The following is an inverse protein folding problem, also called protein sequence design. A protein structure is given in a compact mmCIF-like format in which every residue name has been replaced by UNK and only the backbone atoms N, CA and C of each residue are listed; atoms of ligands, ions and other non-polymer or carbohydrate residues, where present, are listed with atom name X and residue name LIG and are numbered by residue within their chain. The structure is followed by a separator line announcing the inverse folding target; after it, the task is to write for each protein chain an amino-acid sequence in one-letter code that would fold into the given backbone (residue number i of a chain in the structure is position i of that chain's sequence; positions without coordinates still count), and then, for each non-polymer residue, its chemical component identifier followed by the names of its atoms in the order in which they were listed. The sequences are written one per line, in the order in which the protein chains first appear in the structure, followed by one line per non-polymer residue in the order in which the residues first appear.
data_IF_330541236967
#
_entry.id   IF_330541236967
#
_cell.length_a   1.000
_cell.length_b   1.000
_cell.length_c   1.000
_cell.angle_alpha   90.00
_cell.angle_beta   90.00
_cell.angle_gamma   90.00
#
_symmetry.space_group_name_H-M   'P 1'
#
loop_
_entity.id
_entity.type
_entity.pdbx_description
1 polymer ?
#
# COMPACT_ATOMS: atom_id res chain seq x y z
N UNK A 1 43.36 3.11 -98.19
CA UNK A 1 44.57 1.55 -97.86
C UNK A 1 44.80 1.67 -96.14
N UNK A 2 45.01 0.58 -95.93
CA UNK A 2 45.66 0.47 -94.09
C UNK A 2 46.72 1.12 -93.79
N UNK A 3 46.89 0.65 -92.62
CA UNK A 3 46.85 0.25 -91.75
C UNK A 3 47.51 0.87 -90.18
N UNK A 4 46.91 -0.09 -89.29
CA UNK A 4 48.38 0.23 -87.70
C UNK A 4 47.56 0.77 -86.48
N UNK A 5 46.93 0.23 -85.66
CA UNK A 5 47.23 0.40 -84.15
C UNK A 5 48.99 0.94 -83.62
N UNK A 6 49.43 0.82 -82.54
CA UNK A 6 48.71 1.08 -81.27
C UNK A 6 48.75 1.77 -79.84
N UNK A 7 48.72 1.53 -78.51
CA UNK A 7 49.17 2.40 -77.64
C UNK A 7 48.73 3.40 -76.71
N UNK A 8 48.18 2.99 -76.03
CA UNK A 8 48.08 3.02 -74.13
C UNK A 8 48.05 4.86 -73.48
N UNK A 9 47.01 4.71 -72.37
CA UNK A 9 47.16 5.14 -70.95
C UNK A 9 47.13 6.57 -70.96
N UNK A 10 45.78 7.29 -70.27
CA UNK A 10 45.79 7.94 -68.76
C UNK A 10 44.65 8.66 -68.61
N UNK A 11 44.75 7.84 -67.47
CA UNK A 11 43.16 8.60 -65.99
C UNK A 11 44.22 9.60 -65.46
N UNK A 12 43.46 10.91 -64.67
CA UNK A 12 42.13 10.61 -64.47
C UNK A 12 41.67 12.24 -64.08
N UNK A 13 40.41 12.19 -63.21
CA UNK A 13 39.61 13.36 -62.49
C UNK A 13 38.38 13.69 -63.13
N UNK A 14 37.36 13.37 -62.25
CA UNK A 14 35.60 13.76 -62.72
C UNK A 14 35.62 15.28 -61.46
N UNK A 15 35.02 16.28 -62.20
CA UNK A 15 34.20 17.36 -61.52
C UNK A 15 33.02 17.42 -61.00
N UNK A 16 32.67 17.11 -59.86
CA UNK A 16 31.58 18.27 -58.99
C UNK A 16 30.88 18.83 -59.88
N UNK A 17 29.74 18.93 -59.30
CA UNK A 17 28.89 19.59 -58.19
C UNK A 17 27.37 19.09 -58.15
N UNK A 18 26.24 19.98 -57.45
CA UNK A 18 26.48 20.22 -55.79
C UNK A 18 25.19 19.97 -55.11
N UNK A 19 25.00 19.39 -53.55
CA UNK A 19 23.84 20.33 -52.50
C UNK A 19 21.98 19.25 -52.82
N UNK A 20 21.38 19.48 -52.01
CA UNK A 20 21.67 19.36 -50.68
C UNK A 20 20.29 18.92 -50.06
N UNK A 21 19.71 17.68 -49.25
CA UNK A 21 19.11 17.67 -47.87
C UNK A 21 18.96 16.86 -46.93
N UNK A 22 18.88 17.82 -45.60
CA UNK A 22 18.70 17.13 -44.49
C UNK A 22 18.48 15.69 -44.19
N UNK A 23 18.97 14.24 -43.45
CA UNK A 23 17.52 14.01 -42.19
C UNK A 23 18.75 13.03 -41.17
N UNK A 24 18.43 13.61 -39.86
CA UNK A 24 18.48 12.98 -38.80
C UNK A 24 19.62 11.93 -38.21
N UNK A 25 20.57 12.31 -37.74
CA UNK A 25 21.46 11.62 -36.14
C UNK A 25 19.74 11.12 -35.39
N UNK A 26 19.66 9.86 -34.79
CA UNK A 26 19.86 9.24 -33.84
C UNK A 26 19.55 8.03 -33.33
N UNK A 27 20.90 7.02 -33.12
CA UNK A 27 20.33 6.08 -32.12
C UNK A 27 19.92 6.03 -31.23
N UNK A 28 19.38 5.85 -30.37
CA UNK A 28 18.44 5.45 -29.43
C UNK A 28 17.34 4.95 -29.03
N UNK A 29 16.70 3.93 -28.90
CA UNK A 29 15.84 3.22 -28.48
C UNK A 29 15.30 1.91 -27.76
N UNK A 30 15.96 2.31 -26.75
CA UNK A 30 15.48 1.41 -25.29
C UNK A 30 14.36 0.60 -26.06
N UNK A 31 14.95 -0.93 -26.01
CA UNK A 31 14.64 -2.03 -25.65
C UNK A 31 13.79 -2.45 -24.41
N UNK A 32 12.57 -1.60 -24.76
CA UNK A 32 11.66 -2.06 -23.47
C UNK A 32 10.62 -3.47 -23.48
N UNK A 33 11.36 -4.01 -22.48
CA UNK A 33 10.70 -4.91 -21.97
C UNK A 33 9.61 -5.09 -21.60
N UNK A 34 8.47 -5.44 -22.11
CA UNK A 34 7.42 -5.97 -21.76
C UNK A 34 7.20 -6.99 -21.12
N UNK A 35 6.92 -7.11 -19.95
CA UNK A 35 6.92 -7.88 -18.99
C UNK A 35 5.65 -8.56 -19.32
N UNK A 36 5.70 -10.43 -19.47
CA UNK A 36 4.49 -10.71 -19.69
C UNK A 36 3.86 -10.64 -18.62
N UNK A 37 2.37 -10.65 -18.73
CA UNK A 37 1.02 -10.65 -17.49
C UNK A 37 1.37 -11.40 -16.49
N UNK A 38 1.01 -10.92 -15.24
CA UNK A 38 1.29 -11.58 -14.09
C UNK A 38 0.24 -13.09 -13.89
N UNK A 39 1.15 -14.37 -13.14
CA UNK A 39 -0.33 -15.23 -13.26
C UNK A 39 -0.23 -15.67 -12.12
N UNK A 40 -1.15 -16.40 -11.67
CA UNK A 40 -2.05 -16.50 -10.63
C UNK A 40 -1.19 -17.49 -9.67
N UNK A 41 -0.44 -18.26 -10.17
CA UNK A 41 0.46 -19.78 -9.77
C UNK A 41 1.48 -18.58 -9.32
N UNK A 42 2.27 -17.81 -10.17
CA UNK A 42 3.65 -16.94 -9.10
C UNK A 42 3.43 -15.91 -8.54
N UNK A 43 1.49 -15.54 -8.03
CA UNK A 43 1.35 -15.05 -6.77
C UNK A 43 0.79 -15.73 -5.68
N UNK A 44 0.74 -16.90 -5.34
CA UNK A 44 -0.03 -17.87 -4.68
C UNK A 44 0.35 -17.19 -3.39
N UNK A 45 1.50 -16.34 -3.16
CA UNK A 45 1.61 -15.57 -1.91
C UNK A 45 0.31 -14.63 -1.38
N UNK A 46 0.41 -14.10 -2.17
CA UNK A 46 -1.08 -13.35 -1.76
C UNK A 46 -2.20 -13.35 -2.22
N UNK A 47 -2.57 -14.20 -3.47
CA UNK A 47 -3.79 -14.70 -3.58
C UNK A 47 -3.93 -16.46 -3.69
N UNK A 48 -5.47 -16.62 -3.10
CA UNK A 48 -5.56 -17.82 -3.12
C UNK A 48 -6.03 -18.25 -4.23
N UNK A 49 -5.29 -18.99 -5.36
CA UNK A 49 -5.49 -18.90 -6.89
C UNK A 49 -7.07 -19.92 -6.71
N UNK A 50 -7.34 -20.94 -6.14
CA UNK A 50 -8.56 -21.99 -6.67
C UNK A 50 -10.10 -21.18 -5.41
N UNK A 51 -9.88 -20.10 -4.77
CA UNK A 51 -10.54 -19.40 -4.81
C UNK A 51 -11.20 -18.37 -5.94
N UNK A 52 -9.88 -17.73 -6.20
CA UNK A 52 -9.97 -16.44 -7.30
C UNK A 52 -11.07 -17.23 -8.32
N UNK A 53 -10.00 -18.77 -8.84
CA UNK A 53 -10.23 -19.53 -10.06
C UNK A 53 -12.22 -19.70 -9.66
N UNK A 54 -13.01 -19.78 -8.93
CA UNK A 54 -14.50 -19.67 -8.55
C UNK A 54 -14.82 -18.49 -9.49
N UNK A 55 -14.22 -17.37 -8.86
CA UNK A 55 -14.58 -16.10 -9.48
C UNK A 55 -14.76 -15.91 -10.56
N UNK A 56 -13.41 -16.39 -11.63
CA UNK A 56 -13.22 -16.54 -12.88
C UNK A 56 -14.10 -17.71 -13.89
N UNK A 57 -14.92 -18.52 -13.45
CA UNK A 57 -16.06 -19.15 -13.66
C UNK A 57 -17.00 -18.82 -13.66
N UNK A 58 -17.12 -17.72 -13.32
CA UNK A 58 -18.70 -16.73 -13.36
C UNK A 58 -18.22 -16.17 -14.44
N UNK A 59 -17.06 -15.56 -14.81
CA UNK A 59 -17.04 -14.98 -16.31
C UNK A 59 -17.80 -15.62 -17.62
N UNK A 60 -18.34 -15.23 -18.25
CA UNK A 60 -18.72 -15.58 -19.82
C UNK A 60 -17.17 -15.79 -20.61
N UNK A 61 -17.76 -16.86 -21.36
CA UNK A 61 -16.35 -17.51 -22.23
C UNK A 61 -15.21 -16.53 -22.83
N UNK A 62 -15.83 -15.35 -23.32
CA UNK A 62 -15.39 -14.21 -24.22
C UNK A 62 -15.00 -13.08 -23.58
N UNK A 63 -15.10 -12.68 -22.04
CA UNK A 63 -15.15 -11.70 -21.42
C UNK A 63 -15.27 -11.55 -20.24
N UNK A 64 -14.21 -11.04 -19.53
CA UNK A 64 -13.60 -10.31 -17.61
C UNK A 64 -14.51 -9.94 -17.11
N UNK A 65 -15.50 -9.35 -17.58
CA UNK A 65 -16.43 -8.57 -16.92
C UNK A 65 -16.97 -8.45 -15.63
N UNK A 66 -17.24 -9.85 -15.12
CA UNK A 66 -18.34 -10.28 -14.16
C UNK A 66 -16.97 -9.98 -13.05
N UNK A 67 -15.91 -10.52 -13.07
CA UNK A 67 -14.69 -10.93 -12.43
C UNK A 67 -13.85 -9.57 -11.70
N UNK A 68 -13.57 -8.58 -12.82
CA UNK A 68 -13.07 -6.90 -13.14
C UNK A 68 -13.88 -6.44 -12.07
N UNK A 69 -15.43 -6.48 -12.63
CA UNK A 69 -16.32 -5.31 -11.55
C UNK A 69 -16.28 -6.52 -10.21
N UNK A 70 -16.08 -7.40 -9.48
CA UNK A 70 -15.91 -7.56 -8.13
C UNK A 70 -14.75 -7.08 -7.86
N UNK A 71 -13.60 -7.73 -8.48
CA UNK A 71 -12.05 -6.89 -8.42
C UNK A 71 -11.92 -5.37 -7.85
N UNK A 72 -12.48 -4.62 -8.96
CA UNK A 72 -12.55 -3.12 -8.56
C UNK A 72 -13.38 -2.86 -7.56
N UNK A 73 -14.79 -3.26 -7.44
CA UNK A 73 -15.74 -2.57 -6.76
C UNK A 73 -14.93 -3.02 -5.08
N UNK A 74 -14.29 -4.40 -4.83
CA UNK A 74 -13.32 -4.08 -4.04
C UNK A 74 -12.42 -3.28 -3.22
N UNK A 75 -11.45 -2.70 -4.57
CA UNK A 75 -10.65 -1.87 -4.41
C UNK A 75 -11.32 -0.60 -3.66
N UNK A 76 -12.15 0.08 -4.48
CA UNK A 76 -13.06 1.17 -3.97
C UNK A 76 -13.87 0.81 -2.36
N UNK A 77 -13.95 -0.29 -2.12
CA UNK A 77 -14.70 -0.76 -0.57
C UNK A 77 -13.45 -0.77 0.15
N UNK A 78 -12.11 -1.44 -0.06
CA UNK A 78 -10.91 -1.62 0.53
C UNK A 78 -10.10 -0.24 1.05
N UNK A 79 -10.46 0.88 -0.08
CA UNK A 79 -9.94 2.33 -0.21
C UNK A 79 -10.49 3.17 1.13
N UNK A 80 -12.24 2.87 0.58
CA UNK A 80 -13.12 3.71 2.09
C UNK A 80 -13.45 2.87 3.59
N UNK A 81 -12.62 1.89 3.30
CA UNK A 81 -12.43 1.12 4.65
C UNK A 81 -11.16 1.51 5.61
N UNK A 82 -10.44 1.69 4.38
CA UNK A 82 -9.00 2.22 5.40
C UNK A 82 -9.20 3.52 5.65
N UNK A 83 -10.05 4.24 5.25
CA UNK A 83 -9.49 5.85 5.61
C UNK A 83 -10.98 6.04 6.68
N UNK A 84 -11.62 5.19 7.17
CA UNK A 84 -12.46 4.84 7.98
C UNK A 84 -11.72 4.37 9.19
N UNK A 85 -10.73 3.59 9.08
CA UNK A 85 -10.48 2.65 9.91
C UNK A 85 -9.25 3.63 11.17
N UNK A 86 -8.49 4.60 9.79
CA UNK A 86 -8.03 5.88 10.51
C UNK A 86 -8.37 6.90 11.30
N UNK A 87 -9.87 7.04 10.56
CA UNK A 87 -10.47 7.90 11.59
C UNK A 87 -11.01 7.59 12.65
N UNK A 88 -11.13 6.22 12.90
CA UNK A 88 -11.62 5.28 13.75
C UNK A 88 -10.48 5.58 14.85
N UNK A 89 -9.65 5.31 14.99
CA UNK A 89 -7.95 5.02 15.57
C UNK A 89 -7.93 6.40 16.16
N UNK A 90 -8.26 7.38 15.36
CA UNK A 90 -7.83 8.71 16.03
C UNK A 90 -9.08 8.57 17.10
N UNK A 91 -10.08 8.41 16.83
CA UNK A 91 -11.29 8.76 17.65
C UNK A 91 -11.48 7.39 18.99
N UNK A 92 -9.67 6.55 19.21
CA UNK A 92 -10.13 5.28 19.74
C UNK A 92 -11.68 4.45 19.68
N UNK A 93 -11.76 4.78 18.49
CA UNK A 93 -13.19 3.58 18.53
C UNK A 93 -13.03 2.07 18.59
N UNK A 94 -12.54 1.21 19.43
CA UNK A 94 -12.57 -0.13 18.89
C UNK A 94 -13.49 -1.29 18.54
N UNK A 95 -15.05 -0.59 18.99
CA UNK A 95 -15.97 -1.24 18.32
C UNK A 95 -16.02 -0.86 16.77
N UNK A 96 -16.17 0.10 16.36
CA UNK A 96 -16.06 0.11 15.00
C UNK A 96 -14.87 -0.30 14.45
N UNK A 97 -13.74 -0.18 15.23
CA UNK A 97 -12.30 -0.88 14.28
C UNK A 97 -12.88 -2.30 14.10
N UNK A 98 -13.27 -3.05 15.17
CA UNK A 98 -13.81 -4.62 15.06
C UNK A 98 -14.70 -4.57 13.91
N UNK A 99 -16.07 -3.49 13.97
CA UNK A 99 -16.89 -3.91 12.49
C UNK A 99 -16.08 -3.78 11.33
N UNK A 100 -15.17 -2.61 10.90
CA UNK A 100 -14.54 -2.76 9.78
C UNK A 100 -13.40 -3.55 9.44
N UNK A 101 -12.87 -3.96 10.59
CA UNK A 101 -11.69 -5.70 10.04
C UNK A 101 -12.80 -6.54 10.07
N UNK A 102 -13.82 -6.70 10.68
CA UNK A 102 -14.83 -7.96 10.12
C UNK A 102 -15.14 -7.51 8.24
N UNK A 103 -15.93 -6.26 8.04
CA UNK A 103 -16.37 -6.39 7.03
C UNK A 103 -15.40 -6.68 5.67
N UNK A 104 -14.19 -5.82 6.18
CA UNK A 104 -13.20 -5.97 5.07
C UNK A 104 -12.38 -7.62 4.71
N UNK A 105 -12.31 -8.25 5.95
CA UNK A 105 -12.13 -9.48 5.91
C UNK A 105 -13.01 -10.54 5.25
N UNK A 106 -14.08 -10.36 5.77
CA UNK A 106 -15.57 -10.77 4.46
C UNK A 106 -15.27 -10.64 2.99
N UNK A 107 -15.19 -9.62 2.74
CA UNK A 107 -14.99 -9.07 1.24
C UNK A 107 -13.72 -9.98 0.67
N UNK A 108 -12.48 -9.55 1.30
CA UNK A 108 -11.10 -10.07 1.21
C UNK A 108 -11.03 -11.65 0.79
N UNK A 109 -11.79 -12.54 2.01
CA UNK A 109 -12.38 -13.79 1.79
C UNK A 109 -12.90 -14.37 0.30
N UNK A 110 -13.83 -13.22 0.20
CA UNK A 110 -14.11 -13.70 -1.18
C UNK A 110 -13.86 -14.06 -2.42
N UNK A 111 -12.68 -12.96 -2.76
CA UNK A 111 -11.82 -13.07 -3.03
C UNK A 111 -10.22 -13.84 -3.83
N UNK A 112 -10.21 -14.65 -2.17
CA UNK A 112 -9.18 -15.37 -1.99
C UNK A 112 -7.63 -14.38 -1.56
N UNK A 113 -8.05 -13.48 -0.80
CA UNK A 113 -6.77 -12.04 -0.79
C UNK A 113 -6.22 -12.28 1.00
N UNK A 114 -5.55 -13.92 0.96
CA UNK A 114 -5.13 -14.31 2.23
C UNK A 114 -4.68 -12.94 3.20
N UNK A 115 -3.69 -12.67 2.36
CA UNK A 115 -2.78 -11.70 3.71
C UNK A 115 -3.73 -10.60 4.58
N UNK A 116 -4.33 -9.64 3.25
CA UNK A 116 -5.37 -8.84 3.78
C UNK A 116 -6.43 -9.78 4.61
N UNK A 117 -7.06 -10.34 4.17
CA UNK A 117 -7.97 -11.16 5.04
C UNK A 117 -7.66 -11.28 6.74
N UNK A 118 -6.40 -11.71 6.55
CA UNK A 118 -5.80 -12.33 7.75
C UNK A 118 -5.39 -11.42 8.66
N UNK A 119 -4.58 -10.00 8.50
CA UNK A 119 -4.13 -8.79 9.05
C UNK A 119 -5.81 -8.27 9.13
N UNK A 120 -6.83 -8.30 8.38
CA UNK A 120 -8.69 -7.79 9.31
C UNK A 120 -8.73 -8.43 9.82
N UNK A 121 -8.75 -9.91 10.12
CA UNK A 121 -8.97 -10.72 11.31
C UNK A 121 -7.92 -10.47 12.11
N UNK A 122 -6.75 -9.93 12.47
CA UNK A 122 -6.17 -9.35 13.44
C UNK A 122 -6.94 -7.84 13.91
N UNK A 123 -6.72 -7.10 12.90
CA UNK A 123 -8.06 -5.75 13.30
C UNK A 123 -9.50 -5.95 14.23
N UNK A 124 -9.95 -7.26 13.81
CA UNK A 124 -10.99 -7.57 14.23
C UNK A 124 -10.84 -7.72 15.58
N UNK A 125 -10.04 -9.01 15.80
CA UNK A 125 -9.48 -9.06 17.36
C UNK A 125 -9.28 -8.16 18.25
N UNK A 126 -8.21 -7.37 17.85
CA UNK A 126 -7.81 -5.63 18.46
C UNK A 126 -9.28 -5.33 19.11
N UNK A 127 -9.82 -5.21 17.68
CA UNK A 127 -11.03 -4.16 18.21
C UNK A 127 -12.14 -4.39 19.38
N UNK A 128 -11.76 -5.91 19.20
CA UNK A 128 -12.59 -6.40 20.15
C UNK A 128 -12.49 -7.06 21.77
N UNK A 129 -10.78 -5.89 21.83
CA UNK A 129 -10.31 -6.05 23.09
C UNK A 129 -9.67 -7.29 23.82
N UNK A 130 -9.03 -7.63 22.36
CA UNK A 130 -8.52 -9.05 22.51
C UNK A 130 -7.14 -9.23 21.96
N UNK A 131 -6.21 -10.18 22.21
CA UNK A 131 -4.62 -10.22 21.57
C UNK A 131 -4.89 -11.10 19.95
N UNK A 132 -3.73 -10.79 19.47
CA UNK A 132 -3.85 -11.17 17.76
C UNK A 132 -4.78 -12.48 17.51
N UNK A 133 -4.49 -13.42 18.32
CA UNK A 133 -5.39 -14.85 18.02
C UNK A 133 -6.91 -14.51 18.40
N UNK A 134 -7.32 -13.54 19.10
CA UNK A 134 -8.55 -13.70 19.50
C UNK A 134 -8.92 -14.26 21.03
N UNK A 135 -8.02 -15.10 21.13
CA UNK A 135 -8.24 -15.61 22.31
C UNK A 135 -8.23 -15.30 23.79
N UNK A 136 -7.36 -14.63 23.97
CA UNK A 136 -6.85 -13.98 25.33
C UNK A 136 -7.04 -12.33 25.21
N UNK A 137 -7.89 -12.05 26.20
CA UNK A 137 -8.51 -10.88 26.40
C UNK A 137 -7.43 -9.75 26.52
N UNK A 138 -7.50 -8.12 26.00
CA UNK A 138 -6.33 -7.59 26.32
C UNK A 138 -7.12 -6.29 27.07
N UNK A 139 -6.62 -5.68 28.42
CA UNK A 139 -7.19 -4.56 29.53
C UNK A 139 -7.23 -3.70 28.88
N UNK A 140 -5.68 -3.26 28.07
CA UNK A 140 -5.55 -1.79 27.73
C UNK A 140 -5.78 -1.45 26.21
N UNK A 141 -7.28 -0.57 26.49
CA UNK A 141 -7.22 -0.36 25.17
C UNK A 141 -6.21 0.74 23.98
N UNK A 142 -5.04 1.20 24.83
CA UNK A 142 -4.33 1.74 23.96
C UNK A 142 -3.27 0.72 23.08
N UNK A 143 -2.86 -0.45 23.84
CA UNK A 143 -2.16 -1.50 23.56
C UNK A 143 -3.30 -2.11 22.33
N UNK A 144 -4.13 -2.10 22.43
CA UNK A 144 -5.35 -2.51 21.10
C UNK A 144 -5.60 -1.85 19.84
N UNK A 145 -5.23 -0.11 20.09
CA UNK A 145 -5.24 1.00 19.33
C UNK A 145 -4.00 1.02 18.82
N UNK A 146 -3.10 0.80 19.70
CA UNK A 146 -1.31 0.58 18.57
C UNK A 146 -1.16 -0.42 17.68
N UNK A 147 -1.47 -1.48 18.47
CA UNK A 147 -1.63 -2.83 17.19
C UNK A 147 -2.46 -2.90 16.35
N UNK A 148 -3.60 -1.90 16.18
CA UNK A 148 -4.63 -1.90 15.41
C UNK A 148 -3.63 -0.80 14.45
N UNK A 149 -3.22 -0.04 15.04
CA UNK A 149 -2.68 1.08 13.95
C UNK A 149 -1.03 0.50 13.32
N UNK A 150 -0.57 -0.24 13.57
CA UNK A 150 -0.06 -1.18 13.06
C UNK A 150 -0.18 -2.32 11.96
N UNK A 151 -0.82 -2.81 12.41
CA UNK A 151 -1.66 -4.22 11.21
C UNK A 151 -2.79 -2.98 10.55
N UNK A 152 -3.70 -2.09 10.49
CA UNK A 152 -3.72 -1.38 9.38
C UNK A 152 -2.12 -0.80 8.18
N UNK A 153 -1.31 -0.75 8.26
CA UNK A 153 -0.07 -0.50 7.89
C UNK A 153 0.18 -1.49 7.13
N UNK A 154 0.77 -2.58 8.11
CA UNK A 154 0.84 -3.87 7.04
C UNK A 154 -0.29 -4.17 6.03
N UNK A 155 -1.58 -4.24 6.57
CA UNK A 155 -2.49 -4.74 5.27
C UNK A 155 -2.39 -3.41 4.13
N UNK A 156 -2.55 -2.53 4.66
CA UNK A 156 -2.60 -1.45 3.58
C UNK A 156 -1.17 -1.97 2.34
N UNK A 157 0.26 -2.33 2.84
CA UNK A 157 0.93 -2.64 2.02
C UNK A 157 0.66 -4.20 1.07
N UNK A 158 -0.08 -5.09 1.77
CA UNK A 158 -0.37 -6.36 1.58
C UNK A 158 -1.38 -5.59 0.35
N UNK A 159 -2.36 -5.07 0.30
CA UNK A 159 -3.54 -4.57 -0.64
C UNK A 159 -2.58 -4.42 -1.64
N UNK A 160 -1.66 -2.83 -1.52
CA UNK A 160 -0.88 -2.32 -2.37
C UNK A 160 -0.71 -3.63 -3.48
N UNK A 161 0.09 -4.13 -2.99
CA UNK A 161 0.63 -5.80 -3.76
C UNK A 161 -0.30 -6.47 -4.43
N UNK A 162 -1.56 -6.35 -3.83
CA UNK A 162 -2.65 -7.43 -4.89
C UNK A 162 -3.32 -6.31 -5.85
N UNK A 163 -3.36 -5.27 -5.32
CA UNK A 163 -4.24 -4.30 -6.05
C UNK A 163 -3.15 -4.31 -7.72
N UNK A 164 -2.19 -3.72 -7.51
CA UNK A 164 -1.11 -3.54 -8.66
C UNK A 164 -1.23 -5.42 -9.18
N UNK A 165 -1.20 -6.55 -8.43
CA UNK A 165 -1.15 -7.68 -9.36
C UNK A 165 -2.29 -7.85 -10.17
N UNK A 166 -3.54 -7.87 -9.41
CA UNK A 166 -4.83 -7.87 -9.85
C UNK A 166 -5.19 -6.68 -11.20
N UNK A 167 -4.75 -5.76 -11.40
CA UNK A 167 -4.65 -4.36 -12.13
C UNK A 167 -3.62 -4.79 -13.88
N UNK A 168 -2.74 -5.64 -13.17
CA UNK A 168 -1.90 -6.00 -14.37
C UNK A 168 -2.40 -7.28 -14.87
N UNK A 169 -2.79 -7.95 -14.13
CA UNK A 169 -3.47 -9.39 -14.70
C UNK A 169 -5.07 -9.23 -15.52
N UNK A 170 -5.64 -7.74 -15.21
CA UNK A 170 -6.84 -7.26 -16.03
C UNK A 170 -6.40 -6.17 -16.96
N UNK A 171 -5.12 -6.29 -17.29
CA UNK A 171 -4.25 -5.60 -18.43
C UNK A 171 -4.21 -4.23 -18.31
N UNK A 172 -3.76 -3.63 -16.80
CA UNK A 172 -3.55 -2.41 -17.32
C UNK A 172 -2.43 -2.12 -17.21
N UNK A 173 -1.40 -1.19 -17.75
CA UNK A 173 -0.18 -0.81 -17.69
C UNK A 173 -0.19 -0.03 -16.49
N UNK A 174 0.51 -0.50 -15.50
CA UNK A 174 1.34 0.16 -14.30
C UNK A 174 2.85 0.27 -14.27
N UNK A 175 3.27 1.92 -14.03
CA UNK A 175 4.71 1.90 -14.27
C UNK A 175 5.76 1.00 -13.33
N UNK A 176 6.65 0.53 -13.58
CA UNK A 176 7.55 -0.25 -13.10
C UNK A 176 7.71 0.47 -11.46
N UNK A 177 8.22 -0.63 -10.46
CA UNK A 177 8.78 0.50 -9.20
C UNK A 177 9.93 0.93 -9.41
N UNK A 178 10.38 1.85 -9.15
CA UNK A 178 11.57 2.53 -8.15
C UNK A 178 11.71 1.36 -7.17
N UNK A 179 12.46 0.22 -7.36
CA UNK A 179 12.64 -0.37 -6.28
C UNK A 179 13.26 0.51 -5.02
N UNK A 180 12.74 0.76 -4.30
CA UNK A 180 13.56 1.57 -3.38
C UNK A 180 13.86 0.35 -2.16
N UNK A 181 15.05 0.06 -2.40
CA UNK A 181 15.88 -0.72 -1.56
C UNK A 181 15.34 -0.50 -0.31
N UNK A 182 15.07 -1.20 0.78
CA UNK A 182 14.88 -1.43 2.03
C UNK A 182 15.89 -1.18 3.01
N UNK A 183 16.86 -0.17 2.87
CA UNK A 183 17.81 0.35 3.50
C UNK A 183 16.82 0.92 5.29
N UNK A 184 16.88 -0.21 5.90
CA UNK A 184 16.65 0.04 7.40
C UNK A 184 17.82 1.34 7.64
N UNK A 185 16.84 2.36 8.19
CA UNK A 185 17.64 3.40 8.64
C UNK A 185 18.03 3.08 9.83
N UNK A 186 19.33 2.84 9.83
CA UNK A 186 20.33 2.65 11.16
C UNK A 186 19.94 3.88 12.50
N UNK A 187 19.83 3.28 13.00
CA UNK A 187 19.32 3.84 14.71
C UNK A 187 20.51 4.56 14.72
N UNK A 188 20.09 6.02 14.63
CA UNK A 188 20.85 7.31 15.39
C UNK A 188 20.24 7.25 16.85
N UNK A 189 21.02 6.12 17.77
CA UNK A 189 21.48 6.71 19.34
C UNK A 189 22.07 8.39 19.51
N UNK A 190 21.06 9.12 19.85
CA UNK A 190 21.63 10.16 20.84
C UNK A 190 21.47 10.30 21.83
N UNK A 191 22.56 9.83 23.21
CA UNK A 191 22.48 10.31 24.36
C UNK A 191 23.28 11.37 24.19
N UNK A 192 23.89 12.69 24.89
CA UNK A 192 23.77 12.67 26.07
C UNK A 192 24.08 14.22 26.10
N UNK A 193 23.40 15.33 27.16
CA UNK A 193 23.97 15.21 28.50
C UNK A 193 23.21 16.47 29.29
N UNK A 194 23.26 16.60 30.29
CA UNK A 194 22.32 16.98 31.38
C UNK A 194 23.29 18.73 31.71
N UNK A 195 22.76 19.56 31.89
CA UNK A 195 22.93 20.56 32.73
C UNK A 195 22.10 21.24 34.23
N UNK A 196 22.35 20.62 35.20
CA UNK A 196 21.39 20.90 36.35
C UNK A 196 22.11 22.12 37.40
N UNK A 197 21.29 23.14 37.30
CA UNK A 197 21.56 23.89 38.91
C UNK A 197 20.71 24.95 38.89
N UNK A 198 19.96 25.49 39.71
CA UNK A 198 19.00 24.88 41.18
C UNK A 198 19.06 26.42 42.01
N UNK A 199 17.96 26.56 42.24
CA UNK A 199 17.49 27.55 43.39
C UNK A 199 15.85 27.52 43.34
N UNK A 200 15.09 26.71 44.15
CA UNK A 200 14.75 26.55 46.02
C UNK A 200 13.98 27.59 46.11
N UNK A 201 12.84 27.61 46.74
CA UNK A 201 11.99 27.24 48.01
C UNK A 201 10.82 26.90 48.19
N UNK A 202 10.14 26.00 48.60
CA UNK A 202 8.82 25.72 49.44
C UNK A 202 9.23 25.98 50.93
N UNK A 203 8.70 26.84 51.93
CA UNK A 203 7.48 26.02 52.27
C UNK A 203 6.00 27.12 53.67
N UNK A 204 4.61 26.11 53.31
CA UNK A 204 3.86 26.07 54.48
C UNK A 204 2.73 27.39 54.66
N UNK A 205 1.95 26.20 54.49
CA UNK A 205 0.37 26.19 55.38
C UNK A 205 0.04 27.69 56.25
N UNK A 206 -1.86 27.68 56.30
CA UNK A 206 -2.53 27.89 57.11
C UNK A 206 -4.08 28.08 56.40
N UNK A 207 -5.29 26.58 56.80
CA UNK A 207 -5.64 26.99 57.96
C UNK A 207 -6.91 28.28 57.69
N UNK A 208 -7.92 27.92 57.43
CA UNK A 208 -9.41 27.95 58.14
C UNK A 208 -10.02 27.56 57.85
N UNK A 209 -11.47 27.22 58.46
CA UNK A 209 -12.31 26.44 58.66
C UNK A 209 -13.69 27.22 58.38
N UNK A 210 -14.70 26.46 57.92
CA UNK A 210 -15.80 26.97 58.67
C UNK A 210 -16.98 26.41 57.34
N UNK A 211 -17.59 25.31 57.37
CA UNK A 211 -18.91 25.05 58.33
C UNK A 211 -19.75 26.18 57.75
N UNK A 212 -20.77 25.64 57.26
CA UNK A 212 -22.41 25.97 57.82
C UNK A 212 -23.23 25.07 56.81
N UNK A 213 -24.32 24.65 57.61
CA UNK A 213 -25.48 23.50 57.46
C UNK A 213 -26.40 23.50 56.72
N UNK A 214 -27.05 22.41 56.66
CA UNK A 214 -29.06 21.68 56.70
C UNK A 214 -29.18 21.40 55.26
N UNK A 215 -30.06 21.02 54.68
CA UNK A 215 -30.70 19.73 55.23
C UNK A 215 -31.83 19.61 54.05
N UNK A 216 -32.18 17.78 54.23
CA UNK A 216 -33.70 17.74 53.26
C UNK A 216 -33.38 17.50 52.13
N UNK A 217 -33.68 16.13 51.88
CA UNK A 217 -34.08 15.49 50.89
C UNK A 217 -35.66 15.50 51.35
N UNK A 218 -36.88 15.23 50.08
CA UNK A 218 -36.85 15.16 49.00
C UNK A 218 -38.44 15.34 48.05
N UNK A 219 -38.61 15.14 47.43
CA UNK A 219 -39.66 14.72 46.69
C UNK A 219 -40.28 15.03 45.00
N UNK A 220 -40.44 13.80 44.34
CA UNK A 220 -41.22 13.74 42.83
C UNK A 220 -42.32 14.88 43.09
N UNK A 221 -42.73 15.58 41.82
CA UNK A 221 -43.95 15.33 40.64
C UNK A 221 -43.23 15.71 39.67
#
# INVERSE_FOLDING_TARGET
MAPTDPKKAAAPVSIGQPNAQFHQVMTDTSDQKKEAPPTLEDNSDIIDASTFEQILEMDDDDDRDFSQGIVYGFFEQAEQTFKKMEKAIEEKDLSELSSLGHFLKGSSATLGLTNVKDGCEKIQHFGAGKDETGTTDQPDDNISIDNIAKTVKEVKVAYAKVERFLRRYYGEQLPAEEEKDDKEPEKEEEKEEKKEKKDEKVPEKKDEKKEDTKEEEPKKK
#
